data_IF_437776663257
#
_entry.id   IF_437776663257
#
_cell.length_a   1.000
_cell.length_b   1.000
_cell.length_c   1.000
_cell.angle_alpha   90.00
_cell.angle_beta   90.00
_cell.angle_gamma   90.00
#
_symmetry.space_group_name_H-M   'P 1'
#
loop_
_entity.id
_entity.type
_entity.pdbx_description
1 polymer ?
#
# COMPACT_ATOMS: atom_id res chain seq x y z
N UNK A 1 -51.07 36.04 13.92
CA UNK A 1 -49.66 37.05 13.22
C UNK A 1 -48.13 36.30 13.67
N UNK A 2 -48.31 35.62 14.71
CA UNK A 2 -46.96 35.24 15.27
C UNK A 2 -46.60 33.90 14.71
N UNK A 3 -47.72 32.99 14.34
CA UNK A 3 -46.58 31.89 13.92
C UNK A 3 -46.41 31.81 12.28
N UNK A 4 -47.08 32.62 11.89
CA UNK A 4 -46.03 33.42 10.32
C UNK A 4 -44.90 33.85 10.88
N UNK A 5 -44.67 34.61 11.40
CA UNK A 5 -42.99 35.29 11.85
C UNK A 5 -42.52 33.96 12.36
N UNK A 6 -42.69 33.58 13.15
CA UNK A 6 -42.34 31.68 13.36
C UNK A 6 -41.28 31.32 12.22
N UNK A 7 -42.41 30.76 11.45
CA UNK A 7 -41.80 30.40 10.21
C UNK A 7 -40.97 30.59 9.01
N UNK A 8 -41.17 32.05 9.06
CA UNK A 8 -40.27 32.87 8.01
C UNK A 8 -39.16 32.72 8.91
N UNK A 9 -38.93 32.67 10.43
CA UNK A 9 -37.86 33.25 11.18
C UNK A 9 -36.77 31.53 11.01
N UNK A 10 -37.85 30.24 11.17
CA UNK A 10 -36.92 29.21 10.89
C UNK A 10 -36.41 28.45 9.43
N UNK A 11 -37.18 29.62 8.50
CA UNK A 11 -37.23 28.95 6.99
C UNK A 11 -35.54 29.70 6.62
N UNK A 12 -35.51 31.18 7.19
CA UNK A 12 -34.03 32.15 6.56
C UNK A 12 -32.95 31.18 7.64
N UNK A 13 -33.47 31.05 9.00
CA UNK A 13 -32.06 30.08 9.75
C UNK A 13 -31.82 28.56 8.56
N UNK A 14 -32.67 27.91 8.58
CA UNK A 14 -32.66 26.70 7.66
C UNK A 14 -31.39 27.24 6.21
N UNK A 15 -32.29 28.16 5.72
CA UNK A 15 -31.13 28.72 4.47
C UNK A 15 -29.81 28.84 4.87
N UNK A 16 -29.38 29.54 5.78
CA UNK A 16 -28.18 30.01 6.39
C UNK A 16 -27.65 29.07 6.73
N UNK A 17 -28.07 27.80 7.51
CA UNK A 17 -27.40 26.43 7.74
C UNK A 17 -27.14 25.69 6.93
N UNK A 18 -27.64 25.72 5.04
CA UNK A 18 -27.52 25.08 4.08
C UNK A 18 -26.75 26.03 3.36
N UNK A 19 -26.13 26.93 3.30
CA UNK A 19 -25.55 27.91 2.83
C UNK A 19 -24.52 27.97 3.46
N UNK A 20 -23.94 27.41 4.39
CA UNK A 20 -22.65 27.10 5.78
C UNK A 20 -22.15 25.89 5.29
N UNK A 21 -23.29 24.82 5.21
CA UNK A 21 -23.09 23.87 4.96
C UNK A 21 -22.42 23.13 3.58
N UNK A 22 -23.11 23.95 2.53
CA UNK A 22 -22.24 24.03 1.49
C UNK A 22 -20.97 24.85 1.20
N UNK A 23 -20.18 25.72 1.83
CA UNK A 23 -19.86 26.18 1.95
C UNK A 23 -18.36 25.42 2.31
N UNK A 24 -18.72 24.72 3.63
CA UNK A 24 -17.46 23.57 4.35
C UNK A 24 -17.62 22.50 3.32
N UNK A 25 -18.17 21.97 2.39
CA UNK A 25 -18.23 21.18 1.47
C UNK A 25 -17.32 21.80 0.46
N UNK A 26 -17.80 22.68 -0.29
CA UNK A 26 -16.67 23.46 -0.88
C UNK A 26 -15.41 23.35 -0.63
N UNK A 27 -14.78 24.31 0.54
CA UNK A 27 -14.10 24.08 1.20
C UNK A 27 -13.41 22.94 1.59
N UNK A 28 -13.77 21.89 1.95
CA UNK A 28 -13.05 20.24 2.04
C UNK A 28 -12.61 20.14 0.17
N UNK A 29 -13.78 20.14 -0.40
CA UNK A 29 -13.02 19.51 -2.35
C UNK A 29 -12.01 20.30 -2.61
N UNK A 30 -12.00 21.70 -2.53
CA UNK A 30 -11.00 22.77 -2.82
C UNK A 30 -9.30 22.28 -2.29
N UNK A 31 -9.62 22.05 -0.94
CA UNK A 31 -8.52 21.95 -0.49
C UNK A 31 -8.05 20.21 -0.74
N UNK A 32 -9.05 19.55 -0.95
CA UNK A 32 -8.38 18.46 -1.96
C UNK A 32 -7.74 18.37 -2.85
N UNK A 33 -8.48 19.44 -4.53
CA UNK A 33 -8.09 19.49 -5.61
C UNK A 33 -6.60 19.60 -5.26
N UNK A 34 -6.66 21.45 -4.61
CA UNK A 34 -4.93 21.53 -4.35
C UNK A 34 -3.88 20.87 -3.76
N UNK A 35 -4.39 19.67 -2.87
CA UNK A 35 -3.47 19.04 -2.50
C UNK A 35 -3.63 18.17 -3.46
N UNK A 36 -4.06 17.58 -4.37
CA UNK A 36 -3.74 16.38 -5.77
C UNK A 36 -2.72 17.34 -6.57
N UNK A 37 -3.24 18.51 -6.67
CA UNK A 37 -2.22 19.17 -7.76
C UNK A 37 -0.78 19.50 -7.00
N UNK A 38 -0.59 19.47 -5.74
CA UNK A 38 0.74 19.86 -5.02
C UNK A 38 1.49 18.32 -5.08
N UNK A 39 0.60 17.26 -5.40
CA UNK A 39 1.22 15.89 -4.57
C UNK A 39 2.12 15.78 -6.29
N UNK A 40 1.72 16.45 -7.08
CA UNK A 40 2.17 15.66 -8.58
C UNK A 40 3.92 16.03 -8.82
N UNK A 41 4.19 16.87 -7.79
CA UNK A 41 5.59 16.86 -7.76
C UNK A 41 6.00 15.91 -6.87
N UNK A 42 5.61 15.72 -5.60
CA UNK A 42 6.15 14.90 -5.00
C UNK A 42 6.37 13.46 -5.36
N UNK A 43 5.29 13.45 -6.31
CA UNK A 43 4.86 11.87 -7.06
C UNK A 43 6.01 11.45 -7.86
N UNK A 44 6.66 12.66 -8.46
CA UNK A 44 7.75 13.01 -9.51
C UNK A 44 8.85 12.75 -9.02
N UNK A 45 9.30 13.00 -7.78
CA UNK A 45 10.21 13.51 -6.66
C UNK A 45 10.69 11.41 -6.55
N UNK A 46 9.24 11.11 -5.94
CA UNK A 46 9.60 9.82 -5.72
C UNK A 46 9.77 8.66 -7.05
N UNK A 47 9.46 9.10 -7.95
CA UNK A 47 9.57 8.07 -9.36
C UNK A 47 10.75 8.82 -9.82
N UNK A 48 11.47 9.61 -9.56
CA UNK A 48 12.81 9.91 -9.75
C UNK A 48 14.00 9.23 -8.83
N UNK A 49 13.65 9.57 -7.44
CA UNK A 49 14.27 8.21 -6.83
C UNK A 49 13.86 6.76 -7.44
N UNK A 50 13.06 6.31 -7.27
CA UNK A 50 12.92 5.16 -7.59
C UNK A 50 13.63 4.28 -9.02
N UNK A 51 13.68 5.63 -10.26
CA UNK A 51 14.50 5.23 -10.98
C UNK A 51 16.12 5.66 -11.17
N UNK A 52 16.41 6.45 -9.73
CA UNK A 52 18.05 6.23 -9.86
C UNK A 52 18.50 5.51 -8.78
N UNK A 53 17.49 5.26 -7.65
CA UNK A 53 17.79 3.94 -6.94
C UNK A 53 17.47 2.11 -7.15
N UNK A 54 16.30 2.18 -7.71
CA UNK A 54 15.78 0.95 -8.22
C UNK A 54 14.77 0.78 -7.25
N UNK A 55 14.64 1.62 -6.16
CA UNK A 55 13.28 1.38 -5.54
C UNK A 55 12.94 2.60 -4.98
N UNK A 56 11.21 2.90 -4.43
CA UNK A 56 10.92 4.08 -3.78
C UNK A 56 11.63 3.87 -2.24
N UNK A 57 11.92 5.16 -1.78
CA UNK A 57 12.43 5.15 -0.26
C UNK A 57 11.38 4.57 0.96
N UNK A 58 12.39 4.14 2.03
CA UNK A 58 11.65 4.04 2.87
C UNK A 58 10.63 5.24 3.83
N UNK A 59 11.28 6.44 3.31
CA UNK A 59 10.84 7.47 4.38
C UNK A 59 11.04 8.63 3.41
N UNK A 60 10.36 9.48 3.48
CA UNK A 60 10.47 10.60 2.84
C UNK A 60 11.70 11.39 2.37
N UNK A 61 12.57 11.48 3.71
CA UNK A 61 13.82 11.66 4.29
C UNK A 61 15.19 11.83 2.49
N UNK A 62 15.49 10.76 2.18
CA UNK A 62 15.69 11.11 0.95
C UNK A 62 15.61 12.02 -0.55
N UNK A 63 14.29 12.23 -0.26
CA UNK A 63 13.57 13.67 -1.06
C UNK A 63 13.23 14.59 -0.67
N UNK A 64 13.96 15.13 0.38
CA UNK A 64 13.76 16.35 0.97
C UNK A 64 12.91 16.73 2.15
N UNK A 65 12.66 15.59 2.86
CA UNK A 65 11.69 15.87 3.93
C UNK A 65 12.44 15.34 5.69
N UNK A 66 13.42 15.53 5.97
CA UNK A 66 14.54 15.49 6.81
C UNK A 66 13.81 14.21 8.11
N UNK A 67 12.34 15.19 8.95
CA UNK A 67 11.78 14.81 9.54
C UNK A 67 10.74 14.12 9.48
N UNK A 68 10.89 13.24 7.73
CA UNK A 68 9.88 12.47 7.33
C UNK A 68 10.09 10.80 8.36
N UNK A 69 9.40 10.74 9.41
CA UNK A 69 9.57 9.35 9.99
C UNK A 69 8.49 8.44 9.24
N UNK A 70 8.64 6.84 9.49
CA UNK A 70 7.88 6.16 9.14
C UNK A 70 6.23 6.29 10.04
N UNK A 71 5.07 6.49 9.70
CA UNK A 71 3.90 6.35 10.24
C UNK A 71 3.41 8.20 10.65
N UNK A 72 4.50 8.82 10.14
CA UNK A 72 4.27 10.21 10.53
C UNK A 72 3.80 11.06 8.89
N UNK A 73 3.04 11.83 9.15
CA UNK A 73 2.42 12.77 8.08
C UNK A 73 3.28 13.52 8.16
N UNK A 74 3.67 14.30 6.37
CA UNK A 74 4.88 15.49 6.29
C UNK A 74 4.23 16.28 5.50
N UNK A 75 4.05 17.47 5.85
CA UNK A 75 3.51 19.00 5.83
C UNK A 75 3.98 19.24 4.45
N UNK A 76 3.72 19.02 2.60
CA UNK A 76 4.65 20.03 1.54
C UNK A 76 3.32 20.71 1.08
N UNK A 77 4.12 22.31 0.77
CA UNK A 77 2.99 23.09 0.07
C UNK A 77 1.68 23.75 0.75
N UNK A 78 1.54 23.66 2.65
CA UNK A 78 0.12 23.73 2.95
C UNK A 78 -0.58 22.59 3.28
N UNK A 79 -0.36 21.19 2.68
CA UNK A 79 -1.01 19.61 2.74
C UNK A 79 -0.48 18.81 3.35
N UNK A 80 -1.09 18.29 4.42
CA UNK A 80 -0.49 17.36 5.03
C UNK A 80 -0.80 15.97 4.39
N UNK A 81 0.35 14.96 3.93
CA UNK A 81 0.69 13.76 2.75
C UNK A 81 1.02 12.21 4.18
N UNK A 82 0.40 11.41 3.60
CA UNK A 82 0.88 10.56 4.50
C UNK A 82 1.22 9.45 3.21
N UNK A 83 3.04 9.00 3.59
CA UNK A 83 3.24 8.48 3.00
C UNK A 83 3.93 6.65 3.42
N UNK A 84 3.21 5.85 2.69
CA UNK A 84 3.48 4.29 2.62
C UNK A 84 3.55 3.44 1.90
N UNK A 85 5.21 3.00 2.00
CA UNK A 85 5.98 2.26 1.03
C UNK A 85 5.03 0.92 1.55
N UNK A 86 4.63 0.26 0.25
CA UNK A 86 3.74 -0.91 -0.05
C UNK A 86 4.68 -2.00 -0.12
N UNK A 87 6.15 -1.54 -1.27
CA UNK A 87 7.20 -2.67 -1.28
C UNK A 87 7.91 -1.69 -1.45
N UNK A 88 9.22 -1.96 -2.73
CA UNK A 88 10.31 -1.80 -3.39
C UNK A 88 9.60 -0.56 -4.59
N UNK A 89 8.79 -1.34 -5.40
CA UNK A 89 7.78 -0.75 -6.27
C UNK A 89 6.92 -0.38 -6.41
N UNK A 90 6.24 -0.02 -5.03
CA UNK A 90 4.80 0.56 -4.74
C UNK A 90 4.87 1.29 -3.90
N UNK A 91 3.96 2.35 -3.99
CA UNK A 91 3.52 3.26 -2.41
C UNK A 91 2.10 3.23 -2.43
N UNK A 92 1.71 3.85 -1.22
CA UNK A 92 0.67 4.80 -1.51
C UNK A 92 0.62 6.46 -0.60
N UNK A 93 0.06 7.21 -1.40
CA UNK A 93 0.47 8.73 -0.72
C UNK A 93 -0.91 9.14 -0.35
N UNK A 94 -1.39 9.42 0.73
CA UNK A 94 -2.88 9.75 1.13
C UNK A 94 -2.61 11.62 1.80
N UNK A 95 -4.21 12.17 1.34
CA UNK A 95 -4.44 13.06 1.76
C UNK A 95 -5.33 13.56 3.14
N UNK A 96 -4.62 13.82 4.56
CA UNK A 96 -5.97 14.27 5.81
C UNK A 96 -5.99 12.99 6.44
N UNK A 97 -5.73 11.42 6.10
CA UNK A 97 -5.80 10.96 6.95
C UNK A 97 -6.57 10.24 7.02
N UNK A 98 -8.20 10.47 6.83
CA UNK A 98 -9.50 9.39 7.36
C UNK A 98 -9.65 8.49 6.39
N UNK A 99 -10.97 7.80 6.76
CA UNK A 99 -11.76 6.87 5.85
C UNK A 99 -11.38 7.23 4.55
N UNK A 100 -12.31 8.17 4.16
CA UNK A 100 -12.20 8.62 3.09
C UNK A 100 -11.66 9.47 2.04
N UNK A 101 -10.34 9.50 2.68
CA UNK A 101 -9.17 10.58 2.47
C UNK A 101 -8.79 10.15 1.14
N UNK A 102 -8.44 11.15 -0.03
CA UNK A 102 -7.89 10.43 -1.19
C UNK A 102 -6.31 10.08 -0.77
N UNK A 103 -6.41 8.53 -1.38
CA UNK A 103 -5.44 8.03 -1.24
C UNK A 103 -4.57 7.74 -2.97
N UNK A 104 -3.74 8.24 -3.27
CA UNK A 104 -2.98 7.49 -4.37
C UNK A 104 -2.10 6.52 -4.28
N UNK A 105 -2.74 5.64 -5.38
CA UNK A 105 -2.13 4.26 -5.53
C UNK A 105 -1.11 4.39 -7.17
N UNK A 106 0.22 4.12 -6.58
CA UNK A 106 1.51 3.87 -7.54
C UNK A 106 1.00 2.74 -8.39
N UNK A 107 1.02 1.62 -7.86
CA UNK A 107 0.13 0.56 -8.55
C UNK A 107 -0.75 0.96 -10.18
N UNK A 108 -1.59 1.58 -9.10
CA UNK A 108 -2.67 2.04 -10.38
C UNK A 108 -2.75 3.87 -11.05
N UNK A 109 -1.74 4.22 -10.66
CA UNK A 109 -1.55 5.63 -11.22
C UNK A 109 -2.68 6.36 -10.77
N UNK A 110 -3.59 6.37 -9.72
CA UNK A 110 -4.52 6.77 -9.22
C UNK A 110 -5.17 7.29 -8.09
N UNK A 111 -5.56 8.22 -7.62
CA UNK A 111 -6.36 9.03 -6.75
C UNK A 111 -7.53 8.03 -6.57
N UNK A 112 -8.14 7.61 -5.40
CA UNK A 112 -9.05 7.29 -4.87
C UNK A 112 -9.59 7.12 -3.39
N UNK A 113 -10.71 7.36 -3.45
CA UNK A 113 -10.86 7.78 -1.99
C UNK A 113 -11.93 6.65 -1.43
N UNK A 114 -13.08 6.14 -1.88
CA UNK A 114 -13.78 5.23 -1.37
C UNK A 114 -13.96 3.90 -2.30
N UNK A 115 -14.10 2.95 -1.41
CA UNK A 115 -14.17 1.31 -1.78
C UNK A 115 -12.77 1.17 -2.10
N UNK A 116 -11.75 1.70 -1.15
CA UNK A 116 -10.22 1.46 -1.16
C UNK A 116 -9.92 -0.29 -1.51
N UNK A 117 -10.98 -1.07 -0.47
CA UNK A 117 -10.87 -2.36 0.15
C UNK A 117 -11.07 -3.02 -1.53
N UNK A 118 -12.11 -2.95 -2.32
CA UNK A 118 -12.75 -3.55 -3.36
C UNK A 118 -11.94 -2.99 -4.73
N UNK A 119 -11.52 -1.88 -4.96
CA UNK A 119 -10.60 -1.32 -5.97
C UNK A 119 -8.80 -1.86 -5.67
N UNK A 120 -8.55 -2.10 -4.16
CA UNK A 120 -7.19 -2.83 -4.94
C UNK A 120 -7.66 -4.34 -4.81
N UNK A 121 -8.46 -4.96 -4.82
CA UNK A 121 -9.01 -6.25 -4.96
C UNK A 121 -8.73 -6.47 -6.48
N UNK A 122 -9.93 -6.33 -7.11
CA UNK A 122 -10.18 -5.63 -8.55
C UNK A 122 -8.84 -5.50 -9.84
N UNK A 123 -7.59 -4.51 -8.61
CA UNK A 123 -6.54 -4.40 -9.38
C UNK A 123 -5.57 -5.41 -9.58
N UNK A 124 -5.73 -5.73 -8.02
CA UNK A 124 -4.60 -7.15 -7.85
C UNK A 124 -4.81 -8.23 -8.27
N UNK A 125 -6.40 -9.10 -8.58
CA UNK A 125 -6.56 -10.49 -8.48
C UNK A 125 -6.20 -10.51 -9.72
N UNK A 126 -6.70 -10.08 -10.68
CA UNK A 126 -6.25 -10.06 -12.10
C UNK A 126 -4.92 -10.63 -12.49
N UNK A 127 -4.08 -9.92 -11.63
CA UNK A 127 -2.52 -9.46 -11.77
C UNK A 127 -2.10 -10.79 -11.44
N UNK A 128 -2.23 -11.20 -9.62
CA UNK A 128 -1.99 -12.40 -9.31
C UNK A 128 -2.57 -13.86 -10.12
N UNK A 129 -3.86 -13.86 -10.91
CA UNK A 129 -4.24 -14.89 -12.02
C UNK A 129 -3.05 -15.24 -13.01
N UNK A 130 -2.77 -13.97 -13.38
CA UNK A 130 -1.69 -13.97 -14.16
C UNK A 130 0.03 -14.38 -13.93
N UNK A 131 0.30 -13.86 -12.33
CA UNK A 131 1.75 -14.64 -12.02
C UNK A 131 1.10 -16.41 -11.62
N UNK A 132 0.35 -16.43 -11.32
CA UNK A 132 0.08 -18.00 -10.73
C UNK A 132 -0.17 -19.21 -12.14
N UNK A 133 -0.41 -17.96 -13.01
CA UNK A 133 -0.67 -19.15 -14.78
C UNK A 133 0.92 -19.14 -15.21
N UNK A 134 1.78 -17.75 -14.92
CA UNK A 134 3.34 -18.08 -15.08
C UNK A 134 4.01 -19.31 -13.95
N UNK A 135 3.71 -19.34 -13.18
CA UNK A 135 4.11 -19.75 -12.03
C UNK A 135 4.11 -21.37 -12.58
N UNK A 136 2.65 -22.23 -12.65
CA UNK A 136 2.01 -23.16 -12.79
C UNK A 136 3.01 -23.53 -14.22
N UNK A 137 3.45 -22.66 -15.27
CA UNK A 137 4.21 -23.05 -16.59
C UNK A 137 5.14 -23.31 -16.61
N UNK A 138 5.73 -23.17 -15.38
CA UNK A 138 7.01 -23.41 -15.25
C UNK A 138 8.29 -22.29 -15.63
N UNK A 139 7.35 -20.95 -16.61
CA UNK A 139 8.10 -20.29 -17.20
C UNK A 139 8.93 -19.40 -16.25
N UNK A 140 8.89 -19.40 -14.88
CA UNK A 140 10.00 -18.61 -13.92
C UNK A 140 11.19 -19.49 -13.60
N UNK A 141 12.26 -18.84 -13.49
CA UNK A 141 13.39 -19.18 -13.11
C UNK A 141 13.80 -18.72 -11.51
N UNK A 142 14.26 -20.08 -11.13
CA UNK A 142 14.46 -19.81 -9.15
C UNK A 142 16.00 -19.47 -9.02
N UNK A 143 15.64 -18.74 -8.02
CA UNK A 143 17.09 -18.08 -7.77
C UNK A 143 17.16 -18.62 -6.00
N UNK A 144 17.53 -19.28 -5.12
CA UNK A 144 17.49 -19.68 -3.78
C UNK A 144 18.38 -19.16 -2.76
N UNK A 145 18.30 -18.29 -1.79
CA UNK A 145 19.55 -17.97 -0.77
C UNK A 145 18.73 -18.47 0.45
N UNK A 146 19.80 -19.52 0.99
CA UNK A 146 19.83 -20.47 2.36
C UNK A 146 20.12 -19.78 3.41
N UNK A 147 20.86 -18.96 3.42
CA UNK A 147 21.85 -18.14 4.59
C UNK A 147 20.68 -16.63 5.15
N UNK A 148 19.21 -16.82 5.61
CA UNK A 148 18.86 -16.40 5.85
C UNK A 148 19.13 -15.58 7.55
N UNK A 149 19.98 -14.17 7.62
CA UNK A 149 20.14 -13.86 9.01
C UNK A 149 19.00 -13.93 10.35
N UNK A 150 18.97 -13.84 11.65
CA UNK A 150 18.26 -13.83 12.58
C UNK A 150 17.67 -12.47 12.36
N UNK A 151 17.86 -11.43 12.48
CA UNK A 151 17.15 -10.38 11.87
C UNK A 151 15.88 -10.52 10.80
N UNK A 152 16.39 -11.02 10.05
CA UNK A 152 15.44 -11.38 8.58
C UNK A 152 13.84 -12.45 9.14
N UNK A 153 14.41 -13.35 9.65
CA UNK A 153 13.16 -14.11 10.07
C UNK A 153 12.61 -13.16 11.61
N UNK A 154 12.59 -12.47 11.94
CA UNK A 154 11.99 -11.67 13.02
C UNK A 154 11.17 -10.92 12.61
N UNK A 155 11.60 -10.47 11.54
CA UNK A 155 10.38 -9.58 10.25
C UNK A 155 9.65 -10.57 9.59
N UNK A 156 9.49 -11.33 9.74
CA UNK A 156 8.66 -12.28 8.89
C UNK A 156 7.16 -12.35 9.50
N UNK A 157 6.05 -11.87 9.40
CA UNK A 157 4.83 -11.98 10.52
C UNK A 157 4.46 -13.44 10.67
N UNK A 158 4.45 -13.65 11.48
CA UNK A 158 3.75 -15.37 12.32
C UNK A 158 5.35 -16.27 12.51
N UNK A 159 6.31 -16.00 12.22
CA UNK A 159 7.53 -16.78 12.84
C UNK A 159 7.63 -17.47 14.21
N UNK A 160 6.90 -16.19 14.77
CA UNK A 160 7.04 -16.90 16.66
C UNK A 160 6.55 -18.11 16.43
N UNK A 161 5.94 -19.20 16.17
CA UNK A 161 5.09 -20.15 16.06
C UNK A 161 5.88 -21.41 14.83
N UNK A 162 7.10 -21.03 14.05
CA UNK A 162 7.67 -21.90 13.28
C UNK A 162 8.49 -23.13 14.24
N UNK A 163 7.96 -24.53 14.12
CA UNK A 163 9.06 -25.09 14.44
C UNK A 163 9.83 -25.73 13.13
N UNK A 164 9.88 -25.29 12.26
CA UNK A 164 10.64 -25.60 10.81
C UNK A 164 12.12 -25.22 11.09
N UNK A 165 12.97 -26.16 10.54
CA UNK A 165 14.51 -26.10 10.67
C UNK A 165 15.04 -25.12 9.95
N UNK A 166 14.54 -25.20 8.09
CA UNK A 166 14.95 -24.37 7.48
C UNK A 166 14.48 -23.39 7.09
N UNK A 167 14.47 -21.90 7.00
CA UNK A 167 14.14 -20.72 6.29
C UNK A 167 14.68 -20.44 5.15
N UNK A 168 14.68 -20.44 3.96
CA UNK A 168 14.99 -19.98 2.69
C UNK A 168 14.34 -18.54 2.23
N UNK A 169 15.08 -17.88 1.51
CA UNK A 169 14.41 -16.66 0.91
C UNK A 169 14.41 -17.13 -0.73
N UNK A 170 13.70 -16.55 -1.17
CA UNK A 170 13.68 -17.35 -2.82
C UNK A 170 13.15 -15.57 -3.47
N UNK A 171 13.91 -15.76 -4.76
CA UNK A 171 13.65 -14.87 -5.85
C UNK A 171 13.15 -15.68 -7.16
N UNK A 172 11.83 -15.49 -8.06
CA UNK A 172 11.31 -16.13 -8.80
C UNK A 172 11.76 -15.04 -10.01
N UNK A 173 11.82 -15.33 -11.60
CA UNK A 173 11.90 -14.30 -12.15
C UNK A 173 11.14 -14.35 -13.76
N UNK A 174 10.77 -13.97 -14.00
CA UNK A 174 10.18 -14.14 -15.76
C UNK A 174 11.57 -13.99 -17.08
N UNK A 175 12.34 -13.70 -16.89
CA UNK A 175 13.43 -13.45 -17.49
C UNK A 175 14.98 -13.45 -16.60
N UNK A 176 16.36 -13.73 -17.09
CA UNK A 176 17.14 -13.72 -16.32
C UNK A 176 17.09 -12.15 -15.99
N UNK A 177 16.31 -10.98 -16.31
CA UNK A 177 16.43 -10.01 -15.87
C UNK A 177 15.53 -9.53 -14.61
N UNK A 178 13.72 -9.91 -15.25
CA UNK A 178 12.91 -9.50 -14.53
C UNK A 178 12.08 -10.20 -13.43
N UNK A 179 12.39 -9.86 -12.29
CA UNK A 179 11.95 -10.24 -10.74
C UNK A 179 10.62 -10.71 -11.10
N UNK A 180 9.94 -11.53 -11.14
CA UNK A 180 8.45 -12.31 -10.68
C UNK A 180 7.93 -12.11 -9.49
N UNK A 181 8.56 -12.47 -8.60
CA UNK A 181 8.21 -12.68 -7.22
C UNK A 181 9.59 -12.75 -5.91
N UNK A 182 9.18 -12.64 -5.07
CA UNK A 182 10.26 -12.89 -4.20
C UNK A 182 9.71 -12.83 -2.26
N UNK A 183 9.95 -13.62 -1.51
CA UNK A 183 9.49 -14.27 -0.22
C UNK A 183 10.47 -14.88 0.39
N UNK A 184 10.02 -15.09 1.53
CA UNK A 184 10.65 -16.62 2.34
C UNK A 184 9.80 -17.69 2.35
N UNK A 185 10.36 -19.00 2.23
CA UNK A 185 9.79 -20.23 2.61
C UNK A 185 10.12 -21.11 3.89
N UNK A 186 9.62 -21.97 4.15
CA UNK A 186 9.92 -23.06 4.62
C UNK A 186 9.78 -24.31 4.23
N UNK A 187 11.43 -24.89 4.58
CA UNK A 187 11.81 -25.84 3.53
C UNK A 187 11.40 -26.93 4.81
N UNK A 188 10.58 -27.99 4.61
CA UNK A 188 10.30 -29.67 5.14
C UNK A 188 11.77 -30.19 4.89
N UNK A 189 12.43 -30.04 5.42
CA UNK A 189 13.69 -31.45 5.89
C UNK A 189 13.65 -32.57 5.03
N UNK A 190 12.56 -33.26 5.67
CA UNK A 190 12.21 -34.45 5.30
C UNK A 190 11.72 -35.20 4.37
N UNK A 191 10.54 -34.05 3.51
CA UNK A 191 9.85 -34.17 2.51
C UNK A 191 10.67 -32.86 1.30
N UNK A 192 11.39 -32.32 1.70
CA UNK A 192 12.08 -31.44 0.85
C UNK A 192 11.32 -30.77 -0.08
N UNK A 193 9.55 -30.86 0.45
CA UNK A 193 8.95 -29.78 0.29
C UNK A 193 8.88 -28.58 0.84
N UNK A 194 8.72 -26.95 -0.30
CA UNK A 194 9.05 -25.92 -0.38
C UNK A 194 7.81 -25.05 0.11
N UNK A 195 7.22 -24.67 0.97
CA UNK A 195 5.84 -23.72 1.50
C UNK A 195 6.26 -22.27 1.29
N UNK A 196 5.94 -20.99 0.70
CA UNK A 196 5.72 -19.89 0.76
C UNK A 196 5.00 -19.93 2.16
N UNK A 197 5.87 -18.50 2.89
CA UNK A 197 4.90 -18.44 3.95
C UNK A 197 5.10 -16.70 4.51
N UNK A 198 4.61 -15.98 5.06
CA UNK A 198 4.54 -14.36 5.02
C UNK A 198 4.54 -13.47 3.86
N UNK A 199 4.85 -12.13 3.91
CA UNK A 199 4.59 -11.35 3.03
C UNK A 199 5.94 -11.64 1.24
N UNK A 200 4.77 -12.18 0.25
CA UNK A 200 5.98 -12.04 -0.77
C UNK A 200 5.36 -10.65 -1.17
N UNK A 201 6.48 -10.63 -2.20
CA UNK A 201 6.79 -9.12 -3.25
C UNK A 201 6.22 -9.67 -4.67
N UNK A 202 5.06 -9.42 -5.39
CA UNK A 202 4.50 -10.26 -6.73
C UNK A 202 4.77 -8.85 -7.87
N UNK A 203 6.03 -8.75 -8.69
CA UNK A 203 5.77 -7.82 -9.84
C UNK A 203 5.66 -8.29 -10.62
N UNK A 204 5.08 -7.25 -11.61
CA UNK A 204 4.53 -6.97 -12.83
C UNK A 204 5.85 -7.07 -13.72
N UNK A 205 5.82 -7.65 -14.94
CA UNK A 205 6.40 -7.02 -15.93
C UNK A 205 6.93 -5.67 -16.44
N UNK A 206 5.81 -4.52 -16.03
CA UNK A 206 6.40 -3.70 -15.98
C UNK A 206 7.22 -2.64 -14.90
N UNK A 207 7.26 -3.50 -13.96
CA UNK A 207 8.53 -3.17 -12.82
C UNK A 207 7.52 -2.40 -11.64
N UNK A 208 5.90 -2.93 -11.76
CA UNK A 208 5.33 -2.14 -10.03
C UNK A 208 5.32 -3.72 -9.53
N UNK A 209 4.87 -3.43 -8.19
CA UNK A 209 4.69 -4.59 -7.42
C UNK A 209 3.61 -4.91 -6.29
N UNK A 210 3.13 -5.52 -5.82
CA UNK A 210 1.72 -5.78 -5.30
C UNK A 210 2.01 -6.70 -4.19
N UNK A 211 1.42 -6.92 -2.93
CA UNK A 211 2.13 -8.03 -2.12
C UNK A 211 1.07 -9.16 -1.95
N UNK A 212 1.53 -10.21 -1.43
CA UNK A 212 0.47 -11.34 -1.19
C UNK A 212 1.48 -12.48 0.22
N UNK A 213 0.63 -12.41 0.90
CA UNK A 213 0.83 -12.94 2.13
C UNK A 213 0.49 -14.37 2.25
N UNK A 214 1.19 -15.63 2.37
CA UNK A 214 1.22 -16.73 2.78
C UNK A 214 1.13 -16.86 4.20
N UNK A 215 -0.15 -17.83 4.75
CA UNK A 215 -0.50 -18.30 5.57
C UNK A 215 0.87 -20.09 6.14
N UNK A 216 1.06 -20.27 7.14
CA UNK A 216 2.04 -21.43 7.52
C UNK A 216 1.22 -22.59 7.58
N UNK A 217 -0.39 -22.11 6.86
CA UNK A 217 -1.17 -23.45 6.97
C UNK A 217 -1.93 -23.62 6.00
N UNK A 218 -2.03 -22.47 4.96
CA UNK A 218 -2.36 -22.19 3.38
C UNK A 218 -1.63 -22.45 2.57
N UNK A 219 -1.76 -22.88 1.08
CA UNK A 219 -0.74 -22.86 -0.12
C UNK A 219 -1.38 -22.02 -1.15
N UNK A 220 -2.50 -21.39 -0.41
CA UNK A 220 -3.34 -20.46 -1.34
C UNK A 220 -2.63 -19.00 -0.42
N UNK A 221 -1.99 -18.09 -1.09
CA UNK A 221 -1.39 -16.99 -1.04
C UNK A 221 -2.78 -15.83 -0.59
N UNK A 222 -2.87 -15.32 0.14
CA UNK A 222 -3.73 -14.14 0.32
C UNK A 222 -3.60 -13.00 -0.44
N UNK A 223 -4.36 -11.81 -1.26
CA UNK A 223 -3.80 -10.70 -1.57
C UNK A 223 -3.59 -10.05 -0.30
N UNK A 224 -2.47 -9.25 0.18
CA UNK A 224 -2.43 -8.30 1.26
C UNK A 224 -3.73 -7.14 1.31
N UNK A 225 -4.67 -6.75 1.57
CA UNK A 225 -5.37 -5.80 1.52
C UNK A 225 -4.88 -4.50 2.46
N UNK A 226 -4.23 -3.41 1.31
CA UNK A 226 -3.82 -2.49 2.11
C UNK A 226 -4.47 -1.76 2.92
N UNK A 227 -5.42 -2.09 3.58
CA UNK A 227 -6.35 -1.54 4.84
C UNK A 227 -5.60 -2.04 6.17
N UNK A 228 -4.52 -3.64 6.09
CA UNK A 228 -4.30 -4.18 7.25
C UNK A 228 -3.05 -3.53 7.99
N UNK A 229 -2.18 -2.38 7.57
CA UNK A 229 -1.24 -1.78 8.01
C UNK A 229 -2.15 -0.23 8.70
N UNK A 230 -2.99 -0.05 8.92
CA UNK A 230 -4.62 0.63 10.21
C UNK A 230 -4.48 0.23 11.22
N UNK A 231 -3.74 -0.88 11.17
CA UNK A 231 -4.67 -1.82 12.70
C UNK A 231 -3.61 -1.87 13.57
N UNK A 232 -2.01 -1.57 13.69
CA UNK A 232 -1.68 -1.77 14.07
C UNK A 232 -0.67 -0.50 14.70
N UNK A 233 -1.35 0.42 14.26
CA UNK A 233 -1.09 1.94 15.08
C UNK A 233 -1.72 2.48 16.03
N UNK A 234 -2.92 1.78 16.36
CA UNK A 234 -3.91 2.24 17.56
C UNK A 234 -3.23 1.26 18.61
N UNK A 235 -2.32 1.61 19.29
CA UNK A 235 -2.03 1.04 20.50
C UNK A 235 -0.56 2.23 21.27
N UNK A 236 -1.68 2.68 22.71
CA UNK A 236 -1.68 3.65 23.71
C UNK A 236 -1.87 4.95 23.47
#
# INVERSE_FOLDING_TARGET
MKRNRVVIYISVVAEIILVVLCVIKYMLVYNIYIGKLRAKDLIERLETYKKQHGEYPETLKPIGFPKAEIGEYVEYKGTCYYYIRQSECDFDLEIGGGKDSPTYYSLAEKWVSVNRAEFIKQLTEPLYKKYLLAESSNKLTTSVRSNVTKSEKENIPFFNYTTADSIIFIKKFYDKKHIASKGFALVDVKTKRIKPIGDWTIFTYNGKSYQVSYDKDSSKGQILSRLYLRTTCIGY
#
